data_IF_834645422961
#
_entry.id   IF_834645422961
#
_cell.length_a   1.000
_cell.length_b   1.000
_cell.length_c   1.000
_cell.angle_alpha   90.00
_cell.angle_beta   90.00
_cell.angle_gamma   90.00
#
_symmetry.space_group_name_H-M   'P 1'
#
loop_
_entity.id
_entity.type
_entity.pdbx_description
1 polymer ?
#
# COMPACT_ATOMS: atom_id res chain seq x y z
N UNK A 1 19.49 -23.55 1.57
CA UNK A 1 18.99 -22.27 0.68
C UNK A 1 19.11 -22.70 -0.77
N UNK A 2 17.87 -23.02 -1.34
CA UNK A 2 17.37 -23.72 -2.69
C UNK A 2 17.37 -21.90 -3.79
N UNK A 3 18.20 -21.26 -3.98
CA UNK A 3 18.21 -20.07 -4.68
C UNK A 3 17.67 -20.55 -6.07
N UNK A 4 16.28 -19.88 -6.83
CA UNK A 4 15.70 -19.47 -8.14
C UNK A 4 16.19 -18.40 -8.68
N UNK A 5 16.65 -18.96 -10.02
CA UNK A 5 16.56 -17.73 -10.52
C UNK A 5 15.25 -17.42 -11.12
N UNK A 6 15.40 -16.32 -11.14
CA UNK A 6 13.89 -15.20 -11.86
C UNK A 6 14.44 -14.72 -12.88
N UNK A 7 13.42 -14.78 -14.06
CA UNK A 7 13.58 -13.56 -14.82
C UNK A 7 12.52 -12.73 -15.65
N UNK A 8 12.68 -11.92 -16.07
CA UNK A 8 10.95 -10.90 -16.38
C UNK A 8 11.38 -11.07 -18.04
N UNK A 9 10.27 -11.97 -18.44
CA UNK A 9 10.07 -12.21 -19.60
C UNK A 9 8.89 -11.65 -20.48
N UNK A 10 8.44 -11.61 -21.74
CA UNK A 10 7.18 -11.24 -22.77
C UNK A 10 7.22 -12.61 -22.73
N UNK A 11 5.85 -13.20 -22.87
CA UNK A 11 4.63 -14.28 -23.57
C UNK A 11 4.18 -13.72 -24.51
N UNK A 12 3.45 -14.75 -25.85
CA UNK A 12 2.47 -13.99 -26.24
C UNK A 12 1.53 -14.58 -25.61
N UNK A 13 0.18 -14.63 -25.84
CA UNK A 13 -0.97 -15.34 -25.52
C UNK A 13 -2.10 -14.52 -26.60
N UNK A 14 -2.76 -15.41 -27.74
CA UNK A 14 -3.97 -14.78 -28.47
C UNK A 14 -3.24 -13.44 -29.40
N UNK A 15 -2.05 -13.26 -29.47
CA UNK A 15 -1.64 -12.48 -30.55
C UNK A 15 -1.42 -10.93 -29.54
N UNK A 16 -1.54 -11.03 -28.25
CA UNK A 16 -0.61 -10.08 -27.33
C UNK A 16 0.35 -10.24 -26.25
N UNK A 17 1.25 -9.54 -26.49
CA UNK A 17 2.52 -9.64 -25.72
C UNK A 17 2.41 -9.44 -24.37
N UNK A 18 2.60 -10.08 -23.21
CA UNK A 18 2.44 -10.36 -21.61
C UNK A 18 3.74 -10.20 -20.98
N UNK A 19 3.91 -9.29 -19.78
CA UNK A 19 4.75 -9.24 -19.05
C UNK A 19 4.65 -10.38 -17.85
N UNK A 20 5.48 -11.14 -17.90
CA UNK A 20 5.78 -12.50 -16.54
C UNK A 20 7.06 -12.42 -16.21
N UNK A 21 7.06 -13.03 -15.15
CA UNK A 21 8.28 -13.69 -14.36
C UNK A 21 8.51 -15.00 -14.21
N UNK A 22 9.58 -15.44 -15.27
CA UNK A 22 9.85 -16.81 -15.41
C UNK A 22 10.47 -17.35 -14.27
N UNK A 23 10.33 -18.10 -13.34
CA UNK A 23 11.36 -19.14 -12.56
C UNK A 23 12.11 -20.37 -13.05
N UNK A 24 13.37 -20.23 -13.10
CA UNK A 24 14.14 -21.43 -13.43
C UNK A 24 14.30 -22.13 -12.24
N UNK A 25 13.67 -23.66 -12.47
CA UNK A 25 13.50 -24.23 -11.64
C UNK A 25 14.85 -25.88 -11.75
N UNK A 26 15.66 -25.15 -10.69
CA UNK A 26 17.02 -26.30 -10.94
C UNK A 26 16.41 -27.67 -10.57
N UNK A 27 16.29 -28.37 -11.40
CA UNK A 27 15.87 -29.87 -11.45
C UNK A 27 15.77 -30.64 -10.38
N UNK A 28 14.45 -31.47 -10.78
CA UNK A 28 14.26 -32.71 -10.63
C UNK A 28 12.78 -32.82 -10.95
N UNK A 29 12.42 -33.89 -11.87
CA UNK A 29 11.22 -34.07 -11.85
C UNK A 29 10.47 -34.18 -13.43
N UNK A 30 10.39 -34.93 -14.02
CA UNK A 30 9.89 -34.89 -15.38
C UNK A 30 8.30 -34.88 -15.09
N UNK A 31 7.99 -33.86 -15.50
CA UNK A 31 6.83 -33.17 -15.71
C UNK A 31 6.74 -31.87 -16.55
N UNK A 32 5.67 -31.62 -17.45
CA UNK A 32 6.02 -30.88 -19.17
C UNK A 32 5.48 -29.89 -18.17
N UNK A 33 6.40 -28.94 -19.46
CA UNK A 33 6.82 -27.59 -19.27
C UNK A 33 7.47 -26.89 -18.26
N UNK A 34 9.04 -26.63 -18.22
CA UNK A 34 10.29 -26.66 -17.55
C UNK A 34 9.67 -24.67 -17.06
N UNK A 35 9.06 -24.21 -16.93
CA UNK A 35 8.60 -22.78 -16.91
C UNK A 35 7.34 -22.65 -16.37
N UNK A 36 7.35 -22.17 -14.95
CA UNK A 36 6.16 -21.74 -14.21
C UNK A 36 6.06 -20.62 -14.58
N UNK A 37 5.47 -19.66 -15.47
CA UNK A 37 5.26 -18.41 -16.10
C UNK A 37 4.07 -17.59 -15.30
N UNK A 38 4.78 -16.73 -14.20
CA UNK A 38 4.00 -15.77 -13.01
C UNK A 38 3.16 -14.69 -14.11
N UNK A 39 1.95 -15.04 -13.83
CA UNK A 39 1.48 -13.54 -15.11
C UNK A 39 0.73 -12.84 -13.85
N UNK A 40 0.68 -11.82 -14.28
CA UNK A 40 0.48 -10.26 -13.49
C UNK A 40 -1.18 -10.53 -13.91
N UNK A 41 -2.28 -10.76 -12.94
CA UNK A 41 -3.88 -10.90 -13.31
C UNK A 41 -3.86 -9.69 -12.51
N UNK A 42 -4.14 -8.86 -13.13
CA UNK A 42 -5.03 -7.97 -12.46
C UNK A 42 -4.40 -6.56 -12.11
N UNK A 43 -4.90 -5.40 -11.92
CA UNK A 43 -4.44 -3.96 -12.14
C UNK A 43 -4.01 -4.38 -10.48
N UNK A 44 -2.39 -3.54 -10.59
CA UNK A 44 -1.62 -3.07 -8.96
C UNK A 44 -3.02 -2.27 -7.84
N UNK A 45 -3.51 -1.56 -8.14
CA UNK A 45 -4.75 -0.75 -7.56
C UNK A 45 -5.30 -1.39 -6.97
N UNK A 46 -6.15 -3.10 -7.60
CA UNK A 46 -6.64 -4.27 -8.01
C UNK A 46 -6.41 -4.84 -6.37
N UNK A 47 -4.70 -4.67 -6.30
CA UNK A 47 -4.19 -5.73 -5.37
C UNK A 47 -3.68 -5.20 -3.98
N UNK A 48 -4.09 -3.63 -3.89
CA UNK A 48 -3.84 -3.25 -2.19
C UNK A 48 -5.52 -2.97 -1.57
N UNK A 49 -5.89 -3.81 -0.52
CA UNK A 49 -7.04 -3.89 -0.24
C UNK A 49 -7.34 -2.20 0.60
N UNK A 50 -8.04 -1.69 1.05
CA UNK A 50 -8.36 -0.90 1.29
C UNK A 50 -9.59 0.31 0.74
N UNK A 51 -9.64 1.65 1.42
CA UNK A 51 -10.44 2.98 0.74
C UNK A 51 -9.09 3.36 -0.21
N UNK A 52 -7.71 3.37 0.55
CA UNK A 52 -6.95 3.82 -0.09
C UNK A 52 -5.73 3.45 -0.74
N UNK A 53 -6.16 2.22 -1.63
CA UNK A 53 -5.21 1.51 -2.67
C UNK A 53 -4.03 2.39 -3.16
N UNK A 54 -4.85 3.36 -4.16
CA UNK A 54 -3.55 4.41 -4.63
C UNK A 54 -2.29 5.23 -4.07
N UNK A 55 -2.36 4.53 -2.57
CA UNK A 55 -1.31 5.19 -1.86
C UNK A 55 -0.17 4.38 -1.57
N UNK A 56 -0.17 2.93 -2.12
CA UNK A 56 0.40 2.49 -2.11
C UNK A 56 1.42 2.18 -3.60
N UNK A 57 0.43 2.87 -4.71
CA UNK A 57 0.77 2.89 -5.84
C UNK A 57 1.92 3.55 -7.08
N UNK A 58 1.31 4.77 -6.15
CA UNK A 58 1.89 6.13 -6.87
C UNK A 58 1.74 7.15 -5.59
N UNK A 59 2.82 8.62 -6.27
CA UNK A 59 3.27 9.53 -5.51
C UNK A 59 2.30 10.35 -5.41
N UNK A 60 1.50 10.45 -4.59
CA UNK A 60 0.52 11.82 -4.29
C UNK A 60 1.21 13.09 -4.78
N UNK A 61 0.64 13.88 -5.07
CA UNK A 61 1.18 15.37 -5.21
C UNK A 61 0.28 16.37 -3.50
N UNK A 62 0.73 17.42 -3.29
CA UNK A 62 0.38 18.49 -2.40
C UNK A 62 -0.86 18.46 -2.43
N UNK A 63 -1.64 18.98 -3.60
CA UNK A 63 -2.83 19.65 -3.97
C UNK A 63 -3.82 18.16 -3.81
N UNK A 64 -3.46 17.14 -4.53
CA UNK A 64 -4.50 15.92 -4.41
C UNK A 64 -4.81 15.71 -2.41
N UNK A 65 -3.54 15.68 -2.07
CA UNK A 65 -3.69 15.64 -0.23
C UNK A 65 -4.79 16.83 0.32
N UNK A 66 -4.37 17.69 -0.11
CA UNK A 66 -5.36 19.58 0.26
C UNK A 66 -6.66 19.09 -0.37
N UNK A 67 -6.61 18.80 -1.50
CA UNK A 67 -8.32 18.79 -2.01
C UNK A 67 -9.28 17.45 -0.73
N UNK A 68 -8.28 16.90 -0.19
CA UNK A 68 -8.95 15.76 0.25
C UNK A 68 -9.49 16.82 1.92
N UNK A 69 -11.49 16.33 2.29
CA UNK A 69 -12.10 16.49 2.78
C UNK A 69 -12.02 17.23 4.17
N UNK A 70 -11.23 16.23 4.73
CA UNK A 70 -11.21 16.21 6.02
C UNK A 70 -9.56 15.80 6.56
N UNK A 71 -9.28 16.20 8.19
CA UNK A 71 -7.96 15.70 8.80
C UNK A 71 -8.40 14.55 9.16
N UNK A 72 -10.03 13.96 9.28
CA UNK A 72 -10.13 12.63 9.63
C UNK A 72 -9.75 11.68 9.04
N UNK A 73 -10.02 11.97 6.99
CA UNK A 73 -9.75 11.32 5.89
C UNK A 73 -7.71 11.10 5.80
N UNK A 74 -7.47 12.42 5.87
CA UNK A 74 -5.74 12.03 6.20
C UNK A 74 -5.30 11.09 6.77
N UNK A 75 -5.84 11.20 8.26
CA UNK A 75 -5.45 10.45 9.20
C UNK A 75 -5.85 8.72 8.50
N UNK A 76 -7.01 8.70 8.15
CA UNK A 76 -7.25 7.52 7.76
C UNK A 76 -6.32 6.98 6.93
N UNK A 77 -6.25 7.58 5.75
CA UNK A 77 -5.14 7.32 4.46
C UNK A 77 -4.13 6.78 5.33
N UNK A 78 -3.15 7.79 5.87
CA UNK A 78 -2.19 7.39 6.51
C UNK A 78 -1.78 6.24 7.22
N UNK A 79 -3.18 5.73 7.83
CA UNK A 79 -2.94 4.48 8.84
C UNK A 79 -3.01 3.48 7.89
N UNK A 80 -4.08 3.70 6.93
CA UNK A 80 -4.63 2.47 6.00
C UNK A 80 -2.86 1.96 5.26
N UNK A 81 -1.55 2.68 4.96
CA UNK A 81 -0.90 2.40 4.59
C UNK A 81 -0.05 1.41 5.70
N UNK A 82 -0.35 1.61 6.99
CA UNK A 82 0.33 0.64 8.21
C UNK A 82 -0.62 -0.73 8.14
N UNK A 83 -2.10 -0.57 8.23
CA UNK A 83 -2.71 -1.47 8.23
C UNK A 83 -2.76 -2.69 7.40
N UNK A 84 -1.97 -2.36 5.97
CA UNK A 84 -2.17 -3.08 4.79
C UNK A 84 -1.29 -4.27 5.80
N UNK A 85 -0.04 -3.51 6.15
CA UNK A 85 1.40 -4.37 6.65
C UNK A 85 0.74 -5.28 8.53
N UNK A 86 -0.25 -4.95 8.95
CA UNK A 86 -0.85 -5.60 10.23
C UNK A 86 -0.31 -4.89 10.95
N UNK A 87 0.17 -3.40 11.21
CA UNK A 87 0.31 -2.36 12.26
C UNK A 87 -1.07 -2.98 13.46
N UNK A 88 -0.04 -3.09 14.70
CA UNK A 88 -1.27 -2.96 15.87
C UNK A 88 -1.20 -1.51 16.11
N UNK A 89 -2.74 -1.15 15.68
CA UNK A 89 -2.98 -0.09 16.47
C UNK A 89 -3.52 -0.13 18.04
N UNK A 90 -3.64 0.92 18.58
CA UNK A 90 -4.04 0.99 20.22
C UNK A 90 -5.27 0.68 20.15
N UNK A 91 -5.32 -0.41 21.31
CA UNK A 91 -6.60 -0.86 21.47
C UNK A 91 -7.63 0.10 21.79
N UNK A 92 -9.34 -0.45 21.33
CA UNK A 92 -9.93 0.66 21.34
C UNK A 92 -9.76 2.33 21.05
N UNK A 93 -8.61 2.50 20.35
CA UNK A 93 -8.52 3.79 19.59
C UNK A 93 -9.33 3.43 18.46
N UNK A 94 -9.56 4.90 18.25
CA UNK A 94 -10.14 5.39 16.49
C UNK A 94 -9.30 4.51 15.24
N UNK A 95 -8.35 4.26 15.24
CA UNK A 95 -7.99 3.12 14.16
C UNK A 95 -7.94 2.07 14.05
N UNK A 96 -8.10 1.32 15.57
CA UNK A 96 -8.00 0.17 15.50
C UNK A 96 -9.70 -0.50 15.49
N UNK A 97 -10.46 0.48 16.06
CA UNK A 97 -12.14 0.64 16.03
C UNK A 97 -12.68 0.68 14.03
N UNK A 98 -11.96 1.19 13.49
CA UNK A 98 -11.56 1.60 11.93
C UNK A 98 -10.99 0.07 11.56
N UNK A 99 -9.87 -0.49 11.56
CA UNK A 99 -9.36 -1.37 11.07
C UNK A 99 -9.76 -2.82 11.30
N UNK A 100 -10.01 -2.76 12.61
CA UNK A 100 -10.47 -4.67 13.06
C UNK A 100 -11.91 -4.57 12.47
N UNK A 101 -12.77 -3.58 11.81
CA UNK A 101 -14.14 -4.04 11.09
C UNK A 101 -13.43 -4.24 9.48
N UNK A 102 -12.49 -4.75 9.31
CA UNK A 102 -11.88 -4.48 7.65
C UNK A 102 -11.95 -6.09 7.34
N UNK A 103 -12.05 -6.41 6.72
CA UNK A 103 -11.86 -8.34 6.72
C UNK A 103 -10.84 -8.55 5.72
N UNK A 104 -9.66 -7.92 5.56
CA UNK A 104 -8.49 -7.32 5.29
C UNK A 104 -7.34 -7.35 5.86
N UNK A 105 -7.76 -6.43 7.06
CA UNK A 105 -6.97 -6.74 8.12
C UNK A 105 -6.83 -7.07 9.46
N UNK A 106 -5.37 -7.25 9.67
CA UNK A 106 -5.48 -8.30 10.62
C UNK A 106 -3.87 -7.77 11.88
N UNK A 107 -3.92 -7.67 12.66
CA UNK A 107 -3.11 -7.28 13.78
C UNK A 107 -1.94 -8.24 13.65
N UNK A 108 -1.09 -7.70 13.75
CA UNK A 108 0.04 -8.98 13.50
C UNK A 108 1.68 -8.31 13.96
N UNK A 109 2.07 -6.51 13.44
CA UNK A 109 3.30 -6.68 14.19
C UNK A 109 3.53 -4.60 15.13
N UNK A 110 3.98 -5.11 16.14
CA UNK A 110 3.50 -3.23 16.76
C UNK A 110 4.47 -2.14 15.87
N UNK A 111 5.59 -2.75 15.20
CA UNK A 111 6.57 -1.74 14.10
C UNK A 111 6.08 -2.28 12.53
N UNK A 112 5.70 -1.95 11.41
CA UNK A 112 5.86 -2.22 10.22
C UNK A 112 7.08 -1.06 9.15
N UNK A 113 7.41 -0.21 9.48
CA UNK A 113 8.10 0.91 8.80
C UNK A 113 9.19 0.30 7.87
N UNK A 114 9.79 -0.97 8.27
CA UNK A 114 10.90 -1.90 8.01
C UNK A 114 10.52 -2.32 6.58
N UNK A 115 8.66 -2.60 6.69
CA UNK A 115 7.75 -2.85 5.04
C UNK A 115 7.51 -2.07 4.12
N UNK A 116 7.33 -0.56 4.52
CA UNK A 116 7.36 0.23 3.63
C UNK A 116 7.90 0.50 2.43
N UNK A 117 7.45 0.57 1.25
CA UNK A 117 7.50 0.85 -0.14
C UNK A 117 8.49 3.10 -0.17
N UNK A 118 9.55 2.86 -0.49
CA UNK A 118 9.79 4.25 -1.25
C UNK A 118 8.44 5.40 -1.24
N UNK A 119 7.34 4.48 -1.91
CA UNK A 119 6.43 5.40 -2.41
C UNK A 119 5.46 6.19 -1.13
N UNK A 120 5.02 4.51 -0.21
CA UNK A 120 4.46 4.98 1.00
C UNK A 120 5.28 5.91 1.79
N UNK A 121 6.57 5.18 2.47
CA UNK A 121 7.02 6.63 2.89
C UNK A 121 7.17 7.95 2.41
N UNK A 122 7.11 8.11 1.33
CA UNK A 122 6.80 9.54 0.63
C UNK A 122 5.30 10.29 0.45
N UNK A 123 4.35 9.16 0.67
CA UNK A 123 2.83 10.09 0.63
C UNK A 123 2.61 9.63 2.04
N UNK A 124 3.16 9.13 3.28
CA UNK A 124 2.96 9.21 4.89
C UNK A 124 3.31 10.49 5.06
N UNK A 125 4.51 10.74 4.75
CA UNK A 125 5.18 12.22 5.09
C UNK A 125 4.46 13.17 4.78
N UNK A 126 4.25 13.06 3.03
CA UNK A 126 3.31 14.37 3.08
C UNK A 126 2.01 14.45 3.86
N UNK A 127 0.84 13.45 3.51
CA UNK A 127 0.14 13.11 4.51
C UNK A 127 0.26 14.08 5.84
N UNK A 128 1.44 13.74 6.68
CA UNK A 128 1.47 13.94 7.84
C UNK A 128 1.77 14.87 7.85
N UNK A 129 2.68 15.91 6.95
CA UNK A 129 2.56 17.16 7.02
C UNK A 129 1.41 18.16 6.69
N UNK A 130 0.60 17.65 5.51
CA UNK A 130 -0.52 18.37 5.41
C UNK A 130 -1.71 17.97 6.78
N UNK A 131 -1.45 17.20 7.80
CA UNK A 131 -2.27 17.18 8.45
C UNK A 131 -1.88 17.94 9.71
N UNK A 132 -0.60 18.87 9.79
CA UNK A 132 -0.09 19.50 11.30
C UNK A 132 -0.43 20.94 9.98
N UNK A 133 -0.31 21.01 9.01
CA UNK A 133 -0.72 22.74 8.31
C UNK A 133 -2.00 22.85 8.55
N UNK A 134 -3.13 21.76 8.34
CA UNK A 134 -4.33 22.07 8.79
C UNK A 134 -4.59 22.13 10.40
N UNK A 135 -3.98 21.52 11.16
CA UNK A 135 -4.28 21.94 12.63
C UNK A 135 -3.69 23.33 12.86
N UNK A 136 -2.40 23.52 12.31
CA UNK A 136 -1.95 25.29 12.39
C UNK A 136 -3.26 26.25 11.79
N UNK A 137 -3.56 25.89 10.61
CA UNK A 137 -4.85 26.89 10.49
C UNK A 137 -6.12 26.58 10.76
N UNK A 138 -6.60 25.66 11.63
CA UNK A 138 -7.65 25.83 12.41
C UNK A 138 -7.63 26.84 13.46
N UNK A 139 -6.35 25.96 14.43
CA UNK A 139 -5.63 26.83 15.67
C UNK A 139 -5.74 28.38 15.57
N UNK A 140 -4.66 28.69 14.17
CA UNK A 140 -4.82 30.18 13.69
C UNK A 140 -6.47 30.79 13.62
N UNK A 141 -7.05 30.30 12.81
CA UNK A 141 -8.62 30.97 12.85
C UNK A 141 -9.56 30.72 14.05
N UNK A 142 -8.81 29.55 15.23
CA UNK A 142 -9.87 29.91 16.47
C UNK A 142 -9.36 30.99 17.66
N UNK A 143 -8.06 31.25 16.92
CA UNK A 143 -7.60 32.75 17.42
C UNK A 143 -8.02 34.12 17.51
N UNK A 144 -8.86 34.22 16.26
CA UNK A 144 -9.94 35.34 16.28
C UNK A 144 -11.19 35.28 16.41
N UNK A 145 -12.00 33.84 17.12
CA UNK A 145 -13.19 34.03 17.37
C UNK A 145 -12.92 33.93 19.06
N UNK A 146 -12.14 34.36 19.59
CA UNK A 146 -11.68 34.70 21.10
C UNK A 146 -11.90 36.15 21.37
#
# INVERSE_FOLDING_TARGET
STEYIGEFVFYEKRGELIKGLRIQKSGTGNLGSDSDNGKRVGSIAEYYQGDYPYTSTRILSKLEIENMSSRSELKLMRNEIFARYGHKFEPNGRMDQHFTNKTWYQSQHEDVTAFLTDIEIKNVNQIKNTEVEVIEAINFLKGFAN
#
